data_IF_921858211479
#
_entry.id   IF_921858211479
#
_cell.length_a   1.000
_cell.length_b   1.000
_cell.length_c   1.000
_cell.angle_alpha   90.00
_cell.angle_beta   90.00
_cell.angle_gamma   90.00
#
_symmetry.space_group_name_H-M   'P 1'
#
loop_
_entity.id
_entity.type
_entity.pdbx_description
1 polymer ?
#
# COMPACT_ATOMS: atom_id res chain seq x y z
N UNK A 1 -17.45 4.06 -1.98
CA UNK A 1 -15.59 4.07 -1.88
C UNK A 1 -15.24 2.53 -2.51
N UNK A 2 -16.46 1.69 -1.96
CA UNK A 2 -16.24 0.39 -2.81
C UNK A 2 -15.08 -0.06 -1.89
N UNK A 3 -14.23 0.19 -0.99
CA UNK A 3 -13.25 -0.59 -0.67
C UNK A 3 -13.97 -1.20 0.98
N UNK A 4 -13.25 -2.39 1.47
CA UNK A 4 -13.18 -2.48 2.58
C UNK A 4 -13.38 -2.14 3.84
N UNK A 5 -13.93 -2.09 4.67
CA UNK A 5 -13.85 -1.06 5.94
C UNK A 5 -12.48 -1.55 5.97
N UNK A 6 -11.39 -2.82 6.25
CA UNK A 6 -9.98 -2.44 6.69
C UNK A 6 -9.40 -1.42 5.83
N UNK A 7 -9.45 -1.71 4.04
CA UNK A 7 -9.09 -1.02 3.35
C UNK A 7 -9.19 0.85 3.76
N UNK A 8 -10.14 1.07 3.89
CA UNK A 8 -10.73 2.60 4.19
C UNK A 8 -10.52 2.89 5.32
N UNK A 9 -9.97 2.00 6.65
CA UNK A 9 -9.29 2.15 7.38
C UNK A 9 -7.89 2.69 7.28
N UNK A 10 -7.23 1.98 6.70
CA UNK A 10 -5.71 2.24 5.80
C UNK A 10 -5.92 3.95 5.51
N UNK A 11 -6.96 3.57 3.96
CA UNK A 11 -7.21 5.11 3.79
C UNK A 11 -7.39 6.28 4.73
N UNK A 12 -7.81 6.40 5.57
CA UNK A 12 -8.37 7.14 6.49
C UNK A 12 -7.19 7.44 7.86
N UNK A 13 -6.17 6.61 8.01
CA UNK A 13 -5.22 6.88 8.68
C UNK A 13 -4.20 7.39 7.83
N UNK A 14 -3.65 6.94 6.40
CA UNK A 14 -2.43 7.90 5.83
C UNK A 14 -3.05 9.15 5.54
N UNK A 15 -4.15 9.58 5.32
CA UNK A 15 -4.98 10.66 5.19
C UNK A 15 -4.55 11.87 6.50
N UNK A 16 -5.49 10.93 7.92
CA UNK A 16 -4.66 11.77 8.86
C UNK A 16 -3.55 11.90 9.19
N UNK A 17 -2.29 10.92 9.01
CA UNK A 17 -1.53 10.91 9.70
C UNK A 17 -0.28 12.03 8.67
N UNK A 18 -0.39 12.15 7.22
CA UNK A 18 0.59 12.63 6.30
C UNK A 18 -0.08 13.73 5.78
N UNK A 19 -1.43 13.66 5.54
CA UNK A 19 -2.44 14.88 4.59
C UNK A 19 -2.48 14.42 2.95
N UNK A 20 -1.96 13.17 2.67
CA UNK A 20 -1.49 12.65 1.60
C UNK A 20 -3.44 12.31 1.24
N UNK A 21 -3.90 13.39 0.30
CA UNK A 21 -5.14 13.14 -0.28
C UNK A 21 -4.96 12.06 -1.70
N UNK A 22 -4.11 12.13 -2.56
CA UNK A 22 -4.05 11.48 -3.67
C UNK A 22 -3.51 10.10 -3.26
N UNK A 23 -4.91 9.25 -3.17
CA UNK A 23 -4.81 7.49 -3.09
C UNK A 23 -5.30 7.07 -3.79
N UNK A 24 -5.25 6.03 -4.86
CA UNK A 24 -5.59 4.74 -5.42
C UNK A 24 -6.16 4.28 -4.35
N UNK A 25 -7.45 3.44 -4.70
CA UNK A 25 -8.47 2.88 -4.86
C UNK A 25 -8.99 1.99 -4.94
N UNK A 26 -10.32 1.04 -5.69
CA UNK A 26 -10.71 0.23 -6.15
C UNK A 26 -11.20 0.21 -7.89
N UNK A 27 -10.21 -0.36 -8.38
CA UNK A 27 -10.29 -0.43 -9.82
C UNK A 27 -11.44 -1.67 -10.16
N UNK A 28 -12.49 -1.35 -10.83
CA UNK A 28 -13.39 -2.77 -11.24
C UNK A 28 -12.79 -3.33 -12.71
N UNK A 29 -13.02 -4.36 -12.29
CA UNK A 29 -12.36 -5.77 -13.54
C UNK A 29 -10.86 -5.97 -12.97
N UNK A 30 -10.18 -5.11 -12.29
CA UNK A 30 -8.94 -5.59 -11.82
C UNK A 30 -9.09 -7.13 -11.28
N UNK A 31 -7.92 -8.32 -11.63
CA UNK A 31 -8.58 -9.74 -10.86
C UNK A 31 -7.60 -9.88 -9.26
N UNK A 32 -7.09 -8.92 -8.85
CA UNK A 32 -6.15 -8.47 -7.38
C UNK A 32 -6.96 -7.55 -6.30
N UNK A 33 -5.97 -7.15 -5.58
CA UNK A 33 -6.83 -6.92 -3.78
C UNK A 33 -7.55 -5.27 -4.77
N UNK A 34 -7.48 -4.72 -5.82
CA UNK A 34 -7.68 -3.39 -5.95
C UNK A 34 -9.35 -4.10 -6.64
N UNK A 35 -9.60 -4.99 -7.44
CA UNK A 35 -10.70 -5.21 -7.98
C UNK A 35 -11.76 -5.98 -6.88
N UNK A 36 -10.92 -6.41 -5.53
CA UNK A 36 -11.96 -6.61 -4.72
C UNK A 36 -12.11 -5.66 -3.21
N UNK A 37 -11.30 -4.26 -3.84
CA UNK A 37 -11.41 -3.36 -2.55
C UNK A 37 -10.46 -3.14 -1.64
N UNK A 38 -9.19 -4.19 -1.81
CA UNK A 38 -8.90 -4.94 -0.23
C UNK A 38 -7.42 -3.92 -0.44
N UNK A 39 -7.31 -3.01 -1.44
CA UNK A 39 -6.28 -2.10 -1.35
C UNK A 39 -6.03 -0.81 -1.69
N UNK A 40 -4.95 -0.32 -1.08
CA UNK A 40 -4.87 1.06 -1.53
C UNK A 40 -3.13 1.50 -2.11
N UNK A 41 -3.53 2.42 -3.14
CA UNK A 41 -2.02 2.77 -3.81
C UNK A 41 -1.85 4.53 -3.34
N UNK A 42 -0.99 4.86 -2.50
CA UNK A 42 -0.83 5.84 -1.37
C UNK A 42 0.36 6.65 -2.88
N UNK A 43 -0.11 7.60 -3.52
CA UNK A 43 0.92 8.14 -4.50
C UNK A 43 1.71 9.34 -3.61
N UNK A 44 3.11 9.25 -4.04
CA UNK A 44 4.08 9.58 -3.34
C UNK A 44 4.78 11.14 -4.16
N UNK A 45 5.26 11.87 -3.39
CA UNK A 45 6.32 13.48 -3.97
C UNK A 45 7.66 13.20 -4.00
N UNK A 46 8.50 11.61 -3.19
CA UNK A 46 9.54 11.97 -3.01
C UNK A 46 9.38 10.33 -1.78
N UNK A 47 10.77 9.65 -2.15
CA UNK A 47 11.12 8.68 -1.61
C UNK A 47 10.86 8.47 -0.28
N UNK A 48 11.86 9.55 0.31
CA UNK A 48 11.55 10.04 2.25
C UNK A 48 10.03 10.08 2.43
N UNK A 49 9.18 10.24 1.83
CA UNK A 49 7.45 10.43 2.10
C UNK A 49 7.16 8.69 1.60
N UNK A 50 7.46 8.17 0.62
CA UNK A 50 6.84 6.41 0.60
C UNK A 50 7.88 5.68 1.77
N UNK A 51 9.13 5.95 2.21
CA UNK A 51 9.73 4.87 3.45
C UNK A 51 9.17 5.72 4.79
N UNK A 52 8.20 6.80 4.84
CA UNK A 52 7.84 7.19 5.76
C UNK A 52 6.35 5.98 5.94
N UNK A 53 5.43 6.47 4.69
CA UNK A 53 4.47 5.77 4.17
C UNK A 53 4.23 4.42 4.93
N UNK A 54 5.47 3.44 4.31
CA UNK A 54 5.66 2.27 4.24
C UNK A 54 6.23 1.56 5.30
N UNK A 55 6.92 2.17 6.33
CA UNK A 55 7.29 2.16 7.71
C UNK A 55 6.26 2.57 8.60
N UNK A 56 5.36 3.75 8.67
CA UNK A 56 3.56 3.57 8.87
C UNK A 56 2.71 1.96 8.65
N UNK A 57 2.87 2.07 7.32
CA UNK A 57 1.74 0.80 7.46
C UNK A 57 2.14 -0.68 8.14
N UNK A 58 3.54 -0.80 8.16
CA UNK A 58 4.58 -1.87 8.36
C UNK A 58 4.27 -2.26 9.96
N UNK A 59 4.25 -0.80 10.53
CA UNK A 59 4.48 -0.48 12.54
C UNK A 59 2.98 -1.03 12.63
N UNK A 60 1.69 -0.50 11.27
CA UNK A 60 0.39 -0.62 12.38
C UNK A 60 -0.07 -1.91 11.77
N UNK A 61 0.14 -2.89 10.84
CA UNK A 61 0.06 -3.52 10.10
C UNK A 61 -1.27 -4.62 10.92
N UNK A 62 -1.15 -4.87 12.23
CA UNK A 62 -1.99 -5.47 12.43
C UNK A 62 -3.27 -5.08 13.55
N UNK A 63 -3.14 -3.69 13.33
CA UNK A 63 -4.33 -3.01 14.05
C UNK A 63 -5.01 -2.65 12.58
N UNK A 64 -4.25 -2.80 11.51
CA UNK A 64 -5.15 -2.19 10.21
C UNK A 64 -5.59 -3.59 9.54
N UNK A 65 -4.99 -4.50 9.92
CA UNK A 65 -5.48 -5.53 9.42
C UNK A 65 -5.09 -5.96 7.76
N UNK A 66 -3.39 -5.16 7.76
CA UNK A 66 -2.59 -5.72 6.37
C UNK A 66 -2.23 -6.51 6.01
N UNK A 67 -1.65 -6.71 4.61
CA UNK A 67 -1.73 -8.30 4.83
C UNK A 67 0.04 -8.09 4.34
N UNK A 68 -0.06 -7.07 3.13
CA UNK A 68 1.50 -6.72 2.70
C UNK A 68 1.41 -5.41 2.69
N UNK A 69 2.79 -5.09 2.47
CA UNK A 69 3.05 -3.57 2.09
C UNK A 69 4.28 -4.20 0.51
N UNK A 70 4.02 -2.80 -0.67
CA UNK A 70 4.84 -2.81 -1.50
C UNK A 70 5.66 -1.72 -1.62
N UNK A 71 6.79 -1.33 -1.79
CA UNK A 71 7.41 -0.11 -1.76
C UNK A 71 8.88 -0.32 -2.04
N UNK A 72 9.26 0.62 -3.21
CA UNK A 72 10.63 0.48 -4.45
C UNK A 72 11.25 -1.05 -4.34
N UNK A 73 10.31 -2.02 -5.32
CA UNK A 73 10.19 -3.27 -5.55
C UNK A 73 10.63 -3.98 -4.89
N UNK A 74 10.10 -3.67 -3.80
CA UNK A 74 9.92 -4.86 -2.10
C UNK A 74 8.90 -4.97 -1.74
N UNK A 75 9.06 -6.14 -1.18
CA UNK A 75 7.67 -6.71 -0.38
C UNK A 75 7.36 -6.83 0.99
N UNK A 76 7.07 -6.30 1.60
CA UNK A 76 7.11 -6.53 3.10
C UNK A 76 5.57 -7.56 3.34
N UNK A 77 5.63 -8.99 4.06
CA UNK A 77 4.17 -9.63 4.32
C UNK A 77 4.11 -9.85 5.69
N UNK A 78 2.81 -9.30 6.36
CA UNK A 78 2.54 -9.26 7.79
C UNK A 78 2.93 -10.60 8.31
N UNK A 79 4.12 -10.82 9.05
CA UNK A 79 5.02 -11.53 10.40
C UNK A 79 6.37 -11.99 9.22
N UNK A 80 6.88 -11.53 7.98
CA UNK A 80 7.99 -11.97 7.73
C UNK A 80 9.35 -11.25 8.13
N UNK A 81 9.29 -10.19 9.41
CA UNK A 81 10.49 -9.82 9.91
C UNK A 81 11.01 -9.01 8.83
N UNK A 82 10.79 -8.47 7.59
CA UNK A 82 11.63 -8.35 6.66
C UNK A 82 11.58 -7.98 5.17
N UNK A 83 12.15 -7.02 4.65
CA UNK A 83 11.90 -6.80 3.37
C UNK A 83 12.31 -7.83 2.21
N UNK A 84 11.45 -8.35 1.76
CA UNK A 84 11.92 -9.23 0.21
C UNK A 84 12.37 -8.72 -1.17
N UNK A 85 13.21 -8.57 -1.42
CA UNK A 85 13.37 -8.50 -2.98
C UNK A 85 12.05 -8.45 -3.99
N UNK A 86 11.63 -7.94 -4.70
CA UNK A 86 10.72 -8.43 -5.81
C UNK A 86 11.64 -8.52 -7.45
N UNK A 87 11.12 -9.09 -7.93
CA UNK A 87 10.97 -9.37 -9.59
C UNK A 87 11.11 -7.84 -10.29
N UNK A 88 11.98 -7.77 -11.41
CA UNK A 88 11.31 -6.31 -12.10
C UNK A 88 10.56 -6.76 -13.45
N UNK A 89 9.38 -6.07 -13.23
CA UNK A 89 7.68 -5.55 -13.74
C UNK A 89 7.87 -4.83 -14.88
N UNK A 90 8.71 -4.42 -15.49
CA UNK A 90 9.24 -3.59 -16.64
C UNK A 90 8.88 -2.12 -16.63
N UNK A 91 8.76 -1.58 -14.91
CA UNK A 91 7.82 0.04 -15.49
C UNK A 91 8.09 0.61 -13.47
N UNK A 92 8.45 2.02 -13.64
CA UNK A 92 8.73 2.52 -12.39
C UNK A 92 7.39 2.02 -11.51
N UNK A 93 6.22 2.24 -12.31
CA UNK A 93 4.76 2.14 -11.39
C UNK A 93 4.78 0.47 -10.99
N UNK A 94 4.67 -0.25 -11.65
CA UNK A 94 4.37 -1.72 -11.85
C UNK A 94 5.83 -2.56 -10.80
N UNK A 95 7.12 -1.55 -10.64
CA UNK A 95 7.73 -1.79 -9.42
C UNK A 95 7.54 -0.97 -8.28
N UNK A 96 6.33 -0.28 -7.93
CA UNK A 96 5.74 0.51 -6.74
C UNK A 96 7.01 1.53 -6.34
N UNK A 97 7.39 2.40 -8.05
CA UNK A 97 8.81 3.24 -7.31
C UNK A 97 8.31 4.81 -7.10
N UNK A 98 6.63 4.88 -7.41
CA UNK A 98 5.72 5.98 -7.15
C UNK A 98 4.53 5.99 -7.02
N UNK A 99 4.63 5.10 -5.93
CA UNK A 99 3.52 4.95 -4.97
C UNK A 99 3.86 3.84 -3.99
N UNK A 100 3.27 3.62 -2.97
CA UNK A 100 3.37 2.90 -1.39
C UNK A 100 2.07 1.70 -1.82
N UNK A 101 2.19 0.17 -2.09
CA UNK A 101 1.26 -0.40 -2.17
C UNK A 101 0.88 -0.95 -0.48
N UNK A 102 -0.58 -0.58 -0.48
CA UNK A 102 -1.00 -1.70 0.71
C UNK A 102 -2.00 -2.32 0.55
N UNK A 103 -2.41 -3.56 0.89
CA UNK A 103 -3.32 -4.86 0.69
C UNK A 103 -3.41 -5.16 2.36
N UNK A 104 -5.22 -5.47 2.56
CA UNK A 104 -5.62 -6.22 3.64
C UNK A 104 -5.93 -7.41 3.42
N UNK A 105 -6.02 -8.03 4.58
CA UNK A 105 -7.39 -9.04 4.69
C UNK A 105 -8.73 -9.20 4.27
#
# INVERSE_FOLDING_TARGET
>A
MGLTPAAAAVYSAIRSTFGITNIGGVRPGDPGDHGTGRAVDVMISSSGQGDAVASYAIANMGSLGISYVIWQQRIWLAGSGGWRAMEDRGSPTANHMDHVHISVN
#
